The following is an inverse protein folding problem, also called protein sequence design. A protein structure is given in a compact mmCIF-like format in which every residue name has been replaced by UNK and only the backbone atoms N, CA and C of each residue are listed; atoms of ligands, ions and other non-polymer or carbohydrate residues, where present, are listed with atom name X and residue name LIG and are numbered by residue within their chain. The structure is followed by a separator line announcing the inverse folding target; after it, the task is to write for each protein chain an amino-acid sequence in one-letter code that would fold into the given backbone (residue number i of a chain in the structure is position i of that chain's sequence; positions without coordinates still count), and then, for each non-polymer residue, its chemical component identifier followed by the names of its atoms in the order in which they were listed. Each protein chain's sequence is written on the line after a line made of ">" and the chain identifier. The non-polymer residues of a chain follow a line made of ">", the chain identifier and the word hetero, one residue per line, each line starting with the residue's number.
data_IF_727415155518
#
_entry.id   IF_727415155518
#
_cell.length_a   1.000
_cell.length_b   1.000
_cell.length_c   1.000
_cell.angle_alpha   90.00
_cell.angle_beta   90.00
_cell.angle_gamma   90.00
#
_symmetry.space_group_name_H-M   'P 1'
#
loop_
_entity.id
_entity.type
_entity.pdbx_description
1 polymer ?
#
# COMPACT_ATOMS: atom_id res chain seq x y z
N UNK A 1 19.51 -25.90 -22.25
CA UNK A 1 18.46 -27.03 -22.17
C UNK A 1 17.85 -26.47 -20.93
N UNK A 2 16.84 -25.12 -21.14
CA UNK A 2 16.25 -24.47 -20.18
C UNK A 2 15.22 -25.28 -19.21
N UNK A 3 15.09 -26.87 -19.88
CA UNK A 3 13.98 -27.60 -19.48
C UNK A 3 14.69 -28.49 -18.02
N UNK A 4 16.29 -28.52 -17.99
CA UNK A 4 16.47 -28.99 -17.40
C UNK A 4 17.14 -28.17 -15.79
N UNK A 5 16.83 -26.73 -15.60
CA UNK A 5 17.26 -25.68 -13.99
C UNK A 5 17.01 -27.17 -13.21
N UNK A 6 17.65 -27.40 -12.45
CA UNK A 6 17.45 -28.29 -11.34
C UNK A 6 16.13 -27.63 -10.29
N UNK A 7 15.48 -27.95 -10.00
CA UNK A 7 13.81 -27.25 -8.74
C UNK A 7 14.60 -26.55 -7.69
N UNK A 8 14.41 -25.39 -8.08
CA UNK A 8 14.99 -24.86 -6.70
C UNK A 8 14.09 -25.42 -5.01
N UNK A 9 15.04 -25.67 -4.39
CA UNK A 9 14.46 -26.13 -3.49
C UNK A 9 13.19 -24.95 -2.84
N UNK A 10 11.68 -25.45 -2.15
CA UNK A 10 10.86 -25.19 -1.89
C UNK A 10 10.91 -23.99 -0.68
N UNK A 11 10.52 -22.88 -0.58
CA UNK A 11 10.91 -21.53 0.11
C UNK A 11 10.12 -22.38 1.33
N UNK A 12 10.89 -22.71 2.85
CA UNK A 12 10.07 -23.08 3.87
C UNK A 12 10.14 -21.54 3.93
N UNK A 13 8.58 -21.13 4.28
CA UNK A 13 7.89 -20.47 4.77
C UNK A 13 8.24 -20.43 6.40
N UNK A 14 8.74 -19.55 7.27
CA UNK A 14 9.03 -19.83 8.56
C UNK A 14 7.29 -19.89 9.36
N UNK A 15 6.74 -20.56 10.63
CA UNK A 15 5.73 -20.92 11.38
C UNK A 15 4.99 -19.05 11.40
N UNK A 16 5.99 -17.56 11.32
CA UNK A 16 5.14 -16.61 11.39
C UNK A 16 5.30 -16.28 10.13
N UNK A 17 5.51 -16.70 9.18
CA UNK A 17 5.34 -15.96 7.83
C UNK A 17 3.59 -16.35 7.70
N UNK A 18 2.70 -17.23 8.48
CA UNK A 18 1.20 -17.71 7.99
C UNK A 18 0.18 -15.89 7.63
N UNK A 19 0.86 -15.50 6.82
CA UNK A 19 0.05 -14.74 6.35
C UNK A 19 -1.08 -14.90 4.87
N UNK A 20 -2.33 -14.31 5.10
CA UNK A 20 -3.28 -14.32 3.87
C UNK A 20 -2.18 -14.22 2.82
N UNK A 21 -1.41 -13.79 1.84
CA UNK A 21 -0.83 -13.23 1.43
C UNK A 21 0.20 -15.37 0.81
N UNK A 22 0.78 -15.38 2.22
CA UNK A 22 2.18 -16.58 1.89
C UNK A 22 1.32 -17.55 1.44
N UNK A 23 -0.06 -18.23 1.95
CA UNK A 23 -0.88 -19.45 1.67
C UNK A 23 -1.43 -18.82 0.42
N UNK A 24 -1.80 -17.98 -0.31
CA UNK A 24 -1.80 -17.64 -1.73
C UNK A 24 -0.49 -17.78 -2.47
N UNK A 25 0.46 -17.53 -2.25
CA UNK A 25 1.20 -17.71 -2.78
C UNK A 25 1.95 -19.16 -2.85
N UNK A 26 1.89 -19.89 -1.49
CA UNK A 26 1.99 -21.43 -1.43
C UNK A 26 0.57 -21.97 -2.02
N UNK A 27 -0.36 -22.07 -2.30
CA UNK A 27 -1.78 -22.51 -2.66
C UNK A 27 -1.46 -22.31 -4.18
N UNK A 28 -1.32 -20.92 -4.46
CA UNK A 28 -2.15 -21.30 -6.19
C UNK A 28 -1.06 -20.35 -6.88
N UNK A 29 -0.10 -19.53 -6.32
CA UNK A 29 0.97 -18.74 -7.29
C UNK A 29 2.33 -19.69 -7.30
N UNK A 30 2.60 -20.30 -6.62
CA UNK A 30 3.84 -21.68 -7.10
C UNK A 30 3.29 -22.52 -8.12
N UNK A 31 2.37 -23.37 -7.79
CA UNK A 31 1.49 -24.30 -8.87
C UNK A 31 1.07 -23.56 -10.06
N UNK A 32 0.82 -22.47 -10.45
CA UNK A 32 0.96 -21.88 -11.85
C UNK A 32 1.75 -21.54 -12.07
N UNK A 33 3.08 -21.14 -11.33
CA UNK A 33 4.83 -20.72 -12.02
C UNK A 33 5.11 -21.86 -12.09
N UNK A 34 5.41 -23.15 -12.19
CA UNK A 34 5.51 -24.31 -12.24
C UNK A 34 5.03 -25.56 -13.59
N UNK A 35 3.99 -24.37 -13.96
CA UNK A 35 2.67 -24.51 -14.86
C UNK A 35 2.17 -25.54 -14.73
N UNK A 36 1.62 -25.84 -13.36
CA UNK A 36 0.93 -26.96 -13.10
C UNK A 36 -0.35 -26.92 -12.34
N UNK A 37 -0.85 -25.50 -12.80
CA UNK A 37 -2.24 -25.14 -12.41
C UNK A 37 -3.45 -26.11 -12.68
N UNK A 38 -3.20 -26.69 -13.94
CA UNK A 38 -4.13 -27.61 -14.19
C UNK A 38 -4.78 -28.60 -12.87
N UNK A 39 -3.56 -28.74 -12.14
CA UNK A 39 -3.66 -29.62 -11.02
C UNK A 39 -4.37 -29.04 -9.48
N UNK A 40 -4.79 -27.72 -9.91
CA UNK A 40 -5.71 -27.13 -8.55
C UNK A 40 -7.57 -27.19 -8.94
N UNK A 41 -7.96 -27.84 -8.03
CA UNK A 41 -9.74 -28.14 -7.94
C UNK A 41 -9.69 -26.37 -7.71
N UNK A 42 -11.06 -26.55 -8.06
CA UNK A 42 -11.91 -24.92 -8.57
C UNK A 42 -11.95 -24.51 -6.97
N UNK A 43 -12.04 -25.96 -5.78
CA UNK A 43 -12.00 -25.08 -4.52
C UNK A 43 -10.83 -24.65 -3.97
N UNK A 44 -9.71 -25.17 -4.67
CA UNK A 44 -8.30 -23.99 -4.45
C UNK A 44 -8.60 -22.26 -4.51
N UNK A 45 -9.67 -22.11 -4.80
CA UNK A 45 -9.81 -20.48 -5.53
C UNK A 45 -11.39 -20.27 -4.97
N UNK A 46 -11.61 -20.84 -3.51
CA UNK A 46 -12.82 -20.91 -3.07
C UNK A 46 -12.74 -18.92 -1.57
N UNK A 47 -11.48 -19.20 -1.48
CA UNK A 47 -11.17 -17.90 -0.60
C UNK A 47 -10.84 -16.48 -1.53
N UNK A 48 -10.85 -16.71 -2.57
CA UNK A 48 -11.06 -15.46 -3.68
C UNK A 48 -12.17 -15.47 -4.67
N UNK A 49 -13.21 -16.21 -4.49
CA UNK A 49 -14.54 -16.55 -5.37
C UNK A 49 -15.12 -15.70 -5.62
N UNK A 50 -14.99 -14.25 -4.68
CA UNK A 50 -15.16 -13.18 -5.04
C UNK A 50 -14.29 -11.62 -6.10
N UNK A 51 -13.52 -12.52 -6.47
CA UNK A 51 -12.30 -12.04 -7.41
C UNK A 51 -11.23 -10.98 -6.55
N UNK A 52 -10.97 -11.11 -5.24
CA UNK A 52 -10.36 -10.19 -4.48
C UNK A 52 -9.22 -11.23 -4.03
N UNK A 53 -7.58 -11.03 -4.26
CA UNK A 53 -6.47 -11.13 -4.02
C UNK A 53 -5.93 -10.42 -3.02
N UNK A 54 -4.76 -11.16 -2.26
CA UNK A 54 -3.88 -10.62 -1.62
C UNK A 54 -2.86 -9.65 -2.47
N UNK A 55 -2.76 -7.87 -1.80
CA UNK A 55 -1.86 -7.13 -2.69
C UNK A 55 -0.49 -7.60 -2.45
N UNK A 56 0.58 -7.22 -2.97
CA UNK A 56 1.89 -7.71 -2.64
C UNK A 56 2.94 -8.64 -3.08
N UNK A 57 1.79 -9.74 -4.26
CA UNK A 57 2.11 -11.21 -4.50
C UNK A 57 2.90 -11.10 -5.40
N UNK A 58 3.41 -10.08 -6.48
CA UNK A 58 4.61 -9.81 -7.29
C UNK A 58 6.20 -10.03 -6.67
N UNK A 59 6.03 -9.68 -5.08
CA UNK A 59 7.53 -9.89 -4.53
C UNK A 59 7.56 -11.02 -4.05
N UNK A 60 7.02 -11.72 -4.76
CA UNK A 60 7.40 -13.42 -4.29
C UNK A 60 7.82 -13.93 -5.63
N UNK A 61 7.46 -13.48 -6.94
CA UNK A 61 8.09 -14.52 -8.06
C UNK A 61 9.24 -14.45 -8.83
N UNK A 62 10.15 -13.28 -8.10
CA UNK A 62 11.75 -13.68 -8.26
C UNK A 62 11.94 -14.14 -9.20
N UNK A 63 11.45 -13.45 -10.67
CA UNK A 63 11.51 -13.90 -11.89
C UNK A 63 13.09 -14.32 -12.82
N UNK A 64 13.79 -13.34 -11.86
CA UNK A 64 15.55 -13.21 -12.45
C UNK A 64 15.68 -13.01 -13.89
N UNK A 65 14.75 -11.92 -14.25
CA UNK A 65 15.41 -12.09 -16.07
C UNK A 65 16.11 -11.02 -16.49
N UNK A 66 16.63 -10.72 -15.57
CA UNK A 66 18.04 -9.25 -16.62
C UNK A 66 19.28 -10.38 -16.13
N UNK A 67 19.47 -10.13 -17.39
CA UNK A 67 21.18 -10.51 -17.71
C UNK A 67 22.06 -9.70 -16.41
N UNK A 68 21.86 -8.55 -16.47
CA UNK A 68 22.71 -7.28 -15.59
C UNK A 68 22.02 -6.56 -15.29
N UNK A 69 22.63 -6.45 -13.53
CA UNK A 69 22.16 -5.50 -12.79
C UNK A 69 22.80 -4.29 -11.75
N UNK A 70 22.41 -3.56 -11.53
CA UNK A 70 23.48 -2.08 -11.46
C UNK A 70 24.40 -2.93 -10.42
N UNK A 71 25.69 -3.01 -10.18
CA UNK A 71 26.55 -2.84 -8.70
C UNK A 71 26.63 -1.23 -8.66
N UNK A 72 26.41 -1.08 -6.96
CA UNK A 72 26.56 -0.17 -6.39
C UNK A 72 27.67 0.37 -6.25
N UNK A 73 28.38 1.20 -5.96
CA UNK A 73 29.68 1.83 -5.27
C UNK A 73 29.65 2.57 -4.09
N UNK A 74 29.60 2.75 -3.12
CA UNK A 74 29.03 3.30 -1.99
C UNK A 74 29.83 4.41 -2.07
N UNK A 75 31.22 4.54 -2.46
CA UNK A 75 32.15 5.55 -2.30
C UNK A 75 32.36 6.49 -3.20
N UNK A 76 31.40 6.50 -4.31
CA UNK A 76 31.04 7.55 -5.50
C UNK A 76 29.56 8.31 -5.06
N UNK A 77 29.01 7.29 -4.12
CA UNK A 77 27.73 7.31 -3.58
C UNK A 77 27.21 9.02 -3.47
N UNK A 78 26.20 9.72 -3.90
CA UNK A 78 26.08 10.92 -2.84
C UNK A 78 24.62 11.04 -2.62
N UNK A 79 23.86 9.53 -2.34
CA UNK A 79 22.87 9.80 -1.83
C UNK A 79 21.58 10.99 -2.14
N UNK A 80 21.70 10.89 -3.37
CA UNK A 80 20.56 11.62 -4.22
C UNK A 80 19.37 11.02 -4.66
N UNK A 81 19.22 9.90 -4.18
CA UNK A 81 18.06 8.41 -4.33
C UNK A 81 17.47 8.83 -6.16
N UNK A 82 18.34 9.60 -7.07
CA UNK A 82 17.64 9.89 -8.34
C UNK A 82 17.71 8.03 -8.83
N UNK A 83 18.24 7.71 -8.92
CA UNK A 83 18.62 6.06 -9.20
C UNK A 83 17.25 5.33 -8.74
N UNK A 84 16.36 4.99 -7.59
CA UNK A 84 15.38 4.90 -6.74
C UNK A 84 14.47 6.07 -7.65
N UNK A 85 14.38 6.84 -7.69
CA UNK A 85 13.07 7.85 -8.44
C UNK A 85 12.90 7.57 -9.49
N UNK A 86 13.98 7.08 -10.83
CA UNK A 86 13.47 6.75 -12.10
C UNK A 86 13.37 5.35 -12.22
N UNK A 87 13.14 4.56 -11.08
CA UNK A 87 13.49 2.78 -11.66
C UNK A 87 11.69 2.37 -11.00
N UNK A 88 11.45 1.90 -12.35
CA UNK A 88 10.06 1.69 -12.49
C UNK A 88 9.26 0.21 -11.87
N UNK A 89 10.41 -0.53 -11.29
CA UNK A 89 10.18 -1.05 -10.56
C UNK A 89 10.61 -1.51 -9.24
N UNK A 90 10.63 -0.74 -8.82
CA UNK A 90 11.53 -0.38 -7.36
C UNK A 90 12.23 -1.39 -6.56
N UNK A 91 13.15 -1.82 -7.50
CA UNK A 91 14.24 -2.86 -7.47
C UNK A 91 15.36 -2.31 -6.74
N UNK A 92 15.55 -0.63 -6.78
CA UNK A 92 16.49 -0.01 -6.57
C UNK A 92 15.91 1.00 -5.02
N UNK A 93 16.35 0.55 -3.66
CA UNK A 93 16.04 1.79 -2.87
C UNK A 93 16.58 2.35 -1.86
N UNK A 94 16.89 3.25 -1.47
CA UNK A 94 17.32 3.71 -0.61
C UNK A 94 17.21 3.40 0.86
N UNK A 95 17.65 3.17 2.15
CA UNK A 95 17.51 2.75 3.27
C UNK A 95 18.66 3.44 3.92
N UNK A 96 17.68 4.01 5.26
CA UNK A 96 18.82 4.32 6.44
C UNK A 96 18.18 3.69 7.52
N UNK A 97 19.35 3.04 8.52
CA UNK A 97 19.54 2.12 9.22
C UNK A 97 20.24 2.73 10.87
N UNK A 98 19.83 2.47 11.60
CA UNK A 98 20.05 2.53 13.02
C UNK A 98 21.55 2.04 13.05
N UNK A 99 22.25 1.76 14.31
CA UNK A 99 23.59 1.79 14.66
C UNK A 99 23.34 -0.17 14.86
N UNK A 100 22.23 -0.56 15.54
CA UNK A 100 21.67 -1.86 15.83
C UNK A 100 21.10 -2.46 14.09
N UNK A 101 20.24 -1.75 13.40
CA UNK A 101 19.97 -2.57 11.92
C UNK A 101 20.81 -2.47 11.37
N UNK A 102 21.95 -1.78 11.66
CA UNK A 102 23.23 -1.67 10.57
C UNK A 102 23.65 -3.29 10.98
N UNK A 103 24.21 -3.18 12.47
CA UNK A 103 24.94 -4.66 12.98
C UNK A 103 24.54 -5.50 12.54
N UNK A 104 22.90 -5.60 12.77
CA UNK A 104 21.99 -6.73 12.40
C UNK A 104 22.15 -7.38 11.00
N UNK A 105 22.52 -6.25 9.83
CA UNK A 105 22.43 -6.32 8.63
C UNK A 105 23.46 -7.70 7.88
N UNK A 106 23.15 -8.22 7.05
CA UNK A 106 23.80 -9.14 6.37
C UNK A 106 25.67 -9.05 6.14
N UNK A 107 26.69 -9.13 5.74
CA UNK A 107 28.12 -9.39 5.81
C UNK A 107 28.21 -8.46 4.50
N UNK A 108 27.59 -9.05 3.39
CA UNK A 108 27.89 -8.44 2.01
C UNK A 108 26.91 -7.05 1.93
N UNK A 109 26.37 -6.47 2.73
CA UNK A 109 26.03 -5.07 2.96
C UNK A 109 26.59 -3.65 2.91
N UNK A 110 26.72 -3.32 1.72
CA UNK A 110 27.50 -1.83 1.26
C UNK A 110 27.25 -0.95 2.35
N UNK A 111 27.53 -0.31 3.16
CA UNK A 111 27.52 1.00 3.89
C UNK A 111 27.95 2.47 4.33
N UNK A 112 27.55 3.22 4.27
CA UNK A 112 28.14 4.60 4.38
C UNK A 112 27.40 5.72 5.34
N UNK A 113 28.07 6.75 5.87
CA UNK A 113 27.41 7.39 6.83
C UNK A 113 26.10 8.21 5.81
N UNK A 114 24.79 8.47 6.87
CA UNK A 114 23.79 9.10 6.07
C UNK A 114 23.99 10.50 6.52
N UNK A 115 23.53 11.26 5.16
CA UNK A 115 24.17 12.31 5.01
C UNK A 115 22.76 13.10 5.11
N UNK A 116 22.51 14.38 6.08
CA UNK A 116 21.68 15.36 6.52
C UNK A 116 21.60 15.47 7.86
N UNK A 117 21.11 16.57 8.31
CA UNK A 117 20.66 16.85 9.94
C UNK A 117 20.12 15.66 10.73
N UNK A 118 18.91 15.41 9.89
CA UNK A 118 18.25 14.44 10.77
C UNK A 118 18.74 12.81 9.93
N UNK A 119 19.15 12.62 9.57
CA UNK A 119 20.39 11.58 9.42
C UNK A 119 21.38 11.24 10.09
N UNK A 120 21.57 11.78 11.41
CA UNK A 120 22.97 12.15 11.75
C UNK A 120 22.72 10.68 12.68
N UNK A 121 23.60 10.08 12.65
CA UNK A 121 24.16 8.46 13.21
C UNK A 121 23.74 7.76 12.76
N UNK A 122 22.89 7.25 11.49
CA UNK A 122 22.40 6.72 10.41
C UNK A 122 23.60 6.23 9.79
N UNK A 123 23.17 4.96 9.22
CA UNK A 123 23.66 4.06 8.05
C UNK A 123 23.24 3.89 6.94
N UNK A 124 23.65 4.36 5.58
CA UNK A 124 22.87 4.40 4.84
C UNK A 124 22.81 3.66 3.44
N UNK A 125 22.07 2.73 2.80
CA UNK A 125 22.56 1.71 2.01
C UNK A 125 21.56 2.20 0.66
N UNK A 126 21.83 2.30 -0.82
CA UNK A 126 21.07 1.67 -1.36
C UNK A 126 21.38 0.17 -1.75
N UNK A 127 20.05 -0.52 -1.65
CA UNK A 127 19.78 -1.98 -2.03
C UNK A 127 19.12 -2.23 -2.70
N UNK A 128 19.77 -3.65 -3.70
CA UNK A 128 19.41 -3.79 -5.35
C UNK A 128 18.64 -4.98 -5.00
N UNK A 129 17.35 -5.22 -5.37
CA UNK A 129 17.08 -6.94 -5.71
C UNK A 129 17.77 -7.24 -6.72
N UNK A 130 18.31 -7.80 -7.21
CA UNK A 130 18.59 -8.79 -8.70
C UNK A 130 17.70 -9.71 -9.36
N UNK A 131 17.05 -10.78 -8.68
CA UNK A 131 15.95 -11.13 -8.64
C UNK A 131 14.29 -10.31 -9.48
N UNK A 132 14.63 -9.34 -8.93
CA UNK A 132 13.49 -8.45 -9.55
C UNK A 132 13.66 -7.39 -10.22
N UNK A 133 14.92 -7.04 -10.55
CA UNK A 133 15.48 -6.27 -11.56
C UNK A 133 15.40 -7.05 -12.98
N UNK A 134 14.91 -5.58 -14.13
CA UNK A 134 14.74 -5.84 -14.73
C UNK A 134 16.06 -5.65 -16.18
N UNK A 135 16.72 -5.27 -15.27
CA UNK A 135 17.93 -4.42 -16.44
C UNK A 135 17.96 -3.34 -17.25
N UNK A 136 17.16 -2.31 -17.24
CA UNK A 136 17.17 -1.19 -17.90
C UNK A 136 17.69 0.02 -17.68
N UNK A 137 19.13 -0.36 -17.48
CA UNK A 137 19.99 0.73 -16.96
C UNK A 137 19.67 2.17 -16.46
N UNK A 138 18.27 2.56 -16.29
CA UNK A 138 17.94 3.75 -15.88
C UNK A 138 18.52 4.64 -14.59
N UNK A 139 18.67 3.61 -13.97
CA UNK A 139 19.34 4.25 -12.29
C UNK A 139 21.05 4.34 -12.75
N UNK A 140 21.51 3.43 -13.69
CA UNK A 140 22.77 4.31 -14.32
C UNK A 140 22.90 5.33 -15.05
N UNK A 141 22.19 5.43 -15.75
CA UNK A 141 22.40 6.26 -16.80
C UNK A 141 21.94 7.93 -16.19
N UNK A 142 20.85 7.81 -15.02
CA UNK A 142 20.17 8.73 -14.34
C UNK A 142 21.88 9.18 -13.01
N UNK A 143 22.81 8.76 -12.86
CA UNK A 143 23.51 8.48 -11.93
C UNK A 143 24.69 9.66 -12.17
N UNK A 144 24.61 10.88 -11.37
CA UNK A 144 25.21 12.03 -11.70
C UNK A 144 27.01 12.02 -11.69
N UNK A 145 27.27 10.69 -10.63
CA UNK A 145 28.40 10.54 -9.85
C UNK A 145 29.24 9.03 -10.43
N UNK A 146 28.80 8.27 -11.31
CA UNK A 146 28.63 6.92 -11.79
C UNK A 146 29.09 5.84 -10.59
N UNK A 147 28.21 6.31 -9.26
CA UNK A 147 27.94 5.08 -8.48
C UNK A 147 27.69 4.30 -9.35
N UNK A 148 27.31 3.64 -9.90
CA UNK A 148 26.05 2.65 -10.22
C UNK A 148 27.04 2.28 -11.94
N UNK A 149 26.66 0.94 -11.70
CA UNK A 149 27.72 0.13 -13.87
C UNK A 149 26.83 -1.35 -13.57
N UNK A 150 26.42 -1.35 -14.60
CA UNK A 150 26.07 -2.93 -14.72
C UNK A 150 26.54 -4.10 -14.52
N UNK A 151 26.51 -5.03 -13.89
CA UNK A 151 27.46 -6.23 -14.02
C UNK A 151 26.88 -7.29 -14.23
N UNK A 152 27.01 -8.32 -14.56
CA UNK A 152 26.51 -9.87 -14.57
C UNK A 152 25.53 -10.36 -13.50
N UNK A 153 24.20 -10.67 -13.67
CA UNK A 153 23.80 -10.91 -12.41
C UNK A 153 23.98 -11.66 -11.50
N UNK A 154 25.11 -12.77 -11.73
CA UNK A 154 25.61 -13.66 -10.94
C UNK A 154 26.73 -12.95 -10.26
N UNK A 155 27.48 -11.85 -10.33
CA UNK A 155 28.15 -11.48 -9.50
C UNK A 155 27.55 -10.07 -8.23
N UNK A 156 26.20 -10.02 -8.20
CA UNK A 156 25.20 -9.59 -7.46
C UNK A 156 24.17 -10.32 -6.59
N UNK A 157 24.25 -11.70 -6.99
CA UNK A 157 23.29 -12.71 -6.15
C UNK A 157 23.41 -12.74 -4.31
N UNK A 158 24.77 -12.18 -4.35
CA UNK A 158 24.92 -11.61 -2.57
C UNK A 158 24.19 -10.46 -2.18
N UNK A 159 23.58 -9.68 -2.85
CA UNK A 159 22.94 -8.69 -2.66
C UNK A 159 21.19 -8.91 -2.42
N UNK A 160 20.65 -10.10 -2.78
CA UNK A 160 19.40 -10.54 -2.45
C UNK A 160 19.11 -10.77 -0.83
N UNK A 161 19.98 -11.78 -0.02
CA UNK A 161 19.65 -11.36 1.21
C UNK A 161 19.80 -10.26 1.94
N UNK A 162 20.58 -9.36 1.07
CA UNK A 162 21.03 -7.54 1.80
C UNK A 162 19.51 -7.03 1.12
N UNK A 163 18.88 -6.99 0.30
CA UNK A 163 17.63 -6.82 -0.25
C UNK A 163 16.27 -7.16 0.69
N UNK A 164 16.28 -8.48 1.01
CA UNK A 164 15.07 -8.97 1.94
C UNK A 164 14.78 -8.57 3.20
N UNK A 165 16.50 -8.43 3.95
CA UNK A 165 16.78 -8.24 5.35
C UNK A 165 16.34 -6.62 5.41
N UNK A 166 16.48 -5.64 3.87
CA UNK A 166 16.50 -4.53 4.26
C UNK A 166 14.41 -4.20 4.64
N UNK A 167 14.20 -4.64 3.31
CA UNK A 167 12.88 -4.86 2.92
C UNK A 167 11.42 -5.11 4.72
N UNK A 168 12.19 -6.44 4.91
CA UNK A 168 11.37 -6.67 5.98
C UNK A 168 12.15 -6.27 7.71
N UNK A 169 13.28 -5.84 7.54
CA UNK A 169 14.19 -5.58 9.19
C UNK A 169 14.04 -3.84 9.35
N UNK A 170 14.41 -3.52 8.19
CA UNK A 170 15.04 -1.99 8.43
C UNK A 170 13.45 -1.30 8.57
N UNK A 171 13.57 -0.24 9.84
CA UNK A 171 11.78 0.60 9.61
C UNK A 171 12.04 1.93 8.94
N UNK A 172 10.98 2.38 8.86
CA UNK A 172 10.82 3.41 8.30
C UNK A 172 11.11 4.68 9.01
N UNK A 173 12.44 5.60 7.96
CA UNK A 173 12.38 6.75 9.19
C UNK A 173 11.73 8.04 8.33
N UNK A 174 10.70 8.09 9.84
CA UNK A 174 9.57 9.22 8.70
C UNK A 174 9.96 10.85 8.72
N UNK A 175 10.90 10.79 9.45
CA UNK A 175 11.66 12.09 9.56
C UNK A 175 12.64 12.69 8.36
N UNK A 176 12.93 11.30 7.48
CA UNK A 176 13.85 11.40 6.92
C UNK A 176 12.80 11.51 5.24
N UNK A 177 11.99 11.51 4.99
CA UNK A 177 10.01 11.71 4.12
C UNK A 177 10.27 13.01 4.09
N UNK A 178 10.48 13.28 2.71
CA UNK A 178 10.25 14.79 2.66
C UNK A 178 9.33 14.89 0.86
N UNK A 179 8.70 16.09 0.47
CA UNK A 179 8.06 16.05 -1.01
C UNK A 179 9.37 16.82 -1.51
N UNK A 180 10.23 15.62 -1.97
CA UNK A 180 11.52 16.21 -3.00
C UNK A 180 11.93 14.60 -3.11
N UNK A 181 12.90 14.89 -4.60
CA UNK A 181 13.52 13.62 -4.85
C UNK A 181 14.36 12.74 -3.74
N UNK A 182 14.97 13.14 -3.24
CA UNK A 182 15.69 12.65 -2.17
C UNK A 182 14.60 12.04 -1.12
N UNK A 183 14.30 13.14 -0.27
CA UNK A 183 13.22 12.36 0.66
C UNK A 183 12.01 11.51 0.66
N UNK A 184 11.38 11.62 -0.87
CA UNK A 184 10.15 10.73 -1.45
C UNK A 184 10.68 9.46 -1.36
N UNK A 185 11.71 9.16 -1.64
CA UNK A 185 12.28 7.72 -2.37
C UNK A 185 12.64 6.91 -0.82
N UNK A 186 12.41 7.54 0.63
CA UNK A 186 12.59 6.79 2.08
C UNK A 186 11.11 6.48 2.47
N UNK A 187 10.18 6.63 1.96
CA UNK A 187 8.77 5.96 1.77
C UNK A 187 8.39 4.98 1.09
N UNK A 188 8.23 4.16 1.52
CA UNK A 188 8.19 2.49 0.98
C UNK A 188 7.10 2.97 -0.52
N UNK A 189 6.97 1.90 -1.68
CA UNK A 189 6.08 2.78 -2.67
C UNK A 189 5.13 1.34 -2.70
N UNK A 190 4.23 1.72 -3.35
CA UNK A 190 2.92 0.67 -3.36
C UNK A 190 2.68 0.13 -4.57
N UNK A 191 3.69 0.31 -5.45
CA UNK A 191 3.50 -0.29 -6.86
C UNK A 191 5.30 -1.00 -7.11
N UNK A 192 5.52 -2.26 -6.69
CA UNK A 192 6.53 -2.69 -7.30
C UNK A 192 6.72 -4.22 -7.99
N UNK A 193 7.64 -4.48 -8.28
CA UNK A 193 8.07 -5.43 -9.23
C UNK A 193 6.83 -5.81 -10.46
N UNK A 194 6.52 -4.72 -11.06
CA UNK A 194 5.13 -5.44 -12.13
C UNK A 194 5.63 -5.60 -13.28
N UNK A 195 4.89 -6.38 -13.79
CA UNK A 195 5.11 -7.04 -14.89
C UNK A 195 5.38 -6.56 -16.46
N UNK A 196 5.98 -5.03 -16.05
CA UNK A 196 5.77 -4.02 -17.02
C UNK A 196 6.95 -4.17 -18.06
N UNK A 197 7.29 -3.63 -19.36
CA UNK A 197 8.38 -3.63 -19.82
C UNK A 197 9.52 -3.23 -19.27
N UNK A 198 10.80 -3.43 -19.27
CA UNK A 198 12.24 -2.86 -18.88
C UNK A 198 12.18 -1.62 -19.26
N UNK A 199 12.34 -0.80 -18.05
CA UNK A 199 12.50 1.13 -18.30
C UNK A 199 11.25 1.63 -18.35
N UNK A 200 10.11 1.19 -18.27
CA UNK A 200 8.87 1.39 -18.48
C UNK A 200 8.33 3.35 -18.36
N UNK A 201 8.16 3.56 -18.65
CA UNK A 201 7.96 5.15 -18.42
C UNK A 201 6.48 5.54 -17.46
N UNK A 202 5.64 4.41 -18.10
CA UNK A 202 4.42 4.75 -17.32
C UNK A 202 4.35 4.17 -15.76
N UNK A 203 4.95 2.88 -15.90
CA UNK A 203 5.14 2.08 -13.91
C UNK A 203 6.10 3.12 -13.79
N UNK A 204 7.11 4.12 -13.83
CA UNK A 204 7.94 5.01 -13.14
C UNK A 204 6.46 5.84 -12.54
N UNK A 205 5.95 6.72 -13.34
CA UNK A 205 4.66 7.48 -12.57
C UNK A 205 3.64 6.68 -11.43
N UNK A 206 2.94 5.70 -12.24
CA UNK A 206 2.58 5.24 -11.19
C UNK A 206 2.95 4.95 -9.72
N UNK A 207 3.98 4.42 -9.82
CA UNK A 207 5.23 3.87 -8.46
C UNK A 207 5.20 5.15 -8.18
N UNK A 208 5.42 6.65 -8.44
CA UNK A 208 5.50 7.83 -7.55
C UNK A 208 4.49 8.35 -6.89
N UNK A 209 3.37 8.43 -7.16
CA UNK A 209 1.97 8.86 -7.60
C UNK A 209 1.69 7.70 -6.33
N UNK A 210 1.67 6.61 -6.15
CA UNK A 210 1.45 5.66 -5.12
C UNK A 210 2.50 5.35 -3.92
N UNK A 211 3.30 5.85 -4.44
CA UNK A 211 4.55 6.34 -3.21
C UNK A 211 4.30 7.25 -2.48
N UNK A 212 3.57 8.05 -3.38
CA UNK A 212 3.15 9.65 -2.46
C UNK A 212 1.87 9.68 -1.97
N UNK A 213 0.87 8.68 -2.16
CA UNK A 213 -0.83 8.94 -2.14
C UNK A 213 -1.12 7.25 -1.75
N UNK A 214 -0.36 6.02 -1.73
CA UNK A 214 -1.17 5.13 -1.99
C UNK A 214 -1.44 4.39 -0.81
N UNK A 215 -1.14 4.79 0.64
CA UNK A 215 -1.94 4.36 1.87
C UNK A 215 -3.58 4.98 1.95
N UNK A 216 -3.69 5.69 0.90
CA UNK A 216 -4.75 6.68 1.13
C UNK A 216 -5.93 6.65 -0.47
N UNK A 217 -5.33 5.60 -1.25
CA UNK A 217 -5.67 5.90 -2.90
C UNK A 217 -6.40 4.78 -3.11
N UNK A 218 -7.42 5.27 -4.36
CA UNK A 218 -8.57 4.12 -5.00
C UNK A 218 -8.10 4.72 -6.86
N UNK A 219 -8.04 3.43 -7.34
CA UNK A 219 -7.37 3.72 -8.87
C UNK A 219 -8.66 2.90 -9.72
N UNK A 220 -8.84 3.86 -10.87
CA UNK A 220 -9.88 3.38 -11.52
C UNK A 220 -9.11 3.26 -12.57
N UNK A 221 -8.86 1.76 -13.34
CA UNK A 221 -8.23 1.77 -14.50
C UNK A 221 -8.71 1.89 -15.82
N UNK A 222 -8.17 2.61 -16.39
CA UNK A 222 -8.63 1.97 -18.11
C UNK A 222 -8.28 0.89 -18.86
N UNK A 223 -8.82 0.14 -19.51
CA UNK A 223 -8.47 -1.52 -20.06
C UNK A 223 -6.70 -0.71 -21.07
N UNK A 224 -5.58 -1.71 -21.09
CA UNK A 224 -4.40 -1.32 -21.30
C UNK A 224 -3.30 -2.19 -20.77
N UNK A 225 -2.11 -0.97 -21.32
CA UNK A 225 -0.86 -1.70 -20.12
C UNK A 225 -1.05 -1.51 -18.92
N UNK A 226 -1.78 -0.54 -18.09
CA UNK A 226 -1.76 -0.58 -16.79
C UNK A 226 -2.55 -1.82 -16.21
N UNK A 227 -3.48 -2.38 -16.83
CA UNK A 227 -4.38 -3.65 -16.38
C UNK A 227 -3.31 -4.79 -16.78
N UNK A 228 -2.58 -4.83 -17.76
CA UNK A 228 -1.49 -5.76 -18.02
C UNK A 228 -0.66 -5.59 -16.78
N UNK A 229 0.09 -4.81 -16.81
CA UNK A 229 1.05 -5.07 -15.20
C UNK A 229 0.26 -4.51 -13.94
N UNK A 230 -1.01 -3.70 -13.95
CA UNK A 230 -1.05 -3.71 -12.52
C UNK A 230 -2.34 -4.57 -12.09
N UNK A 231 -2.95 -5.71 -13.18
CA UNK A 231 -3.95 -6.55 -12.91
C UNK A 231 -4.10 -8.00 -12.81
N UNK A 232 -2.98 -8.34 -12.91
CA UNK A 232 -2.54 -10.07 -13.04
C UNK A 232 -2.98 -9.97 -10.92
N UNK A 233 -4.14 -11.22 -10.66
CA UNK A 233 -4.86 -10.73 -9.61
C UNK A 233 -3.74 -12.05 -8.67
N UNK A 234 -3.41 -12.66 -8.92
CA UNK A 234 -2.56 -13.69 -8.09
C UNK A 234 -1.26 -13.18 -7.97
N UNK A 235 -0.48 -12.49 -8.65
CA UNK A 235 0.43 -11.67 -8.47
C UNK A 235 0.26 -10.18 -8.39
N UNK A 236 -0.24 -9.30 -7.73
CA UNK A 236 -0.51 -8.28 -7.79
C UNK A 236 0.58 -7.38 -7.77
N UNK A 237 0.80 -6.32 -8.12
CA UNK A 237 2.27 -5.63 -8.17
C UNK A 237 2.27 -4.21 -6.95
N UNK A 238 0.72 -4.42 -7.00
CA UNK A 238 0.13 -3.18 -5.62
C UNK A 238 0.13 -3.51 -4.64
N UNK A 239 0.75 -2.76 -3.41
CA UNK A 239 1.50 -3.90 -2.25
C UNK A 239 0.74 -2.64 -0.98
N UNK A 240 0.78 -3.20 0.04
CA UNK A 240 0.29 -2.76 1.54
C UNK A 240 1.59 -1.86 2.54
N UNK A 241 1.21 -0.92 3.14
CA UNK A 241 2.46 -1.25 4.36
C UNK A 241 2.33 -1.99 5.24
N UNK A 242 3.25 -1.78 6.28
CA UNK A 242 2.91 -2.80 7.48
C UNK A 242 1.47 -2.68 8.37
N UNK A 243 1.23 -1.69 8.12
CA UNK A 243 -0.13 -1.52 8.67
C UNK A 243 -1.51 -2.04 8.06
N UNK A 244 -1.27 -2.40 6.94
CA UNK A 244 -2.32 -3.30 6.21
C UNK A 244 -3.13 -2.25 4.95
N UNK A 245 -2.31 -0.77 5.25
CA UNK A 245 -2.75 0.74 3.94
C UNK A 245 -2.20 0.49 2.73
N UNK A 246 -2.51 0.00 1.78
CA UNK A 246 -2.31 0.16 0.17
C UNK A 246 -3.68 1.09 -0.69
N UNK A 247 -3.15 1.15 -2.33
CA UNK A 247 -4.21 1.57 -3.57
C UNK A 247 -5.14 0.39 -3.50
N UNK A 248 -6.41 0.52 -3.46
CA UNK A 248 -7.54 -0.56 -4.09
C UNK A 248 -7.53 0.28 -5.09
N UNK A 249 -7.35 -1.06 -6.19
CA UNK A 249 -7.48 -1.03 -7.26
C UNK A 249 -8.57 -1.76 -8.12
N UNK A 250 -9.16 -1.34 -9.14
CA UNK A 250 -10.04 -1.83 -10.16
C UNK A 250 -10.35 -1.74 -11.36
N UNK A 251 -10.08 -2.51 -12.42
CA UNK A 251 -10.32 -2.19 -13.97
C UNK A 251 -11.67 -2.04 -14.14
N UNK A 252 -11.48 -0.78 -15.39
CA UNK A 252 -13.22 -0.65 -16.09
C UNK A 252 -13.07 -0.81 -17.15
N UNK A 253 -13.97 -0.93 -18.35
CA UNK A 253 -13.84 -0.97 -19.49
C UNK A 253 -13.05 0.25 -20.03
N UNK A 254 -12.66 -0.27 -21.32
CA UNK A 254 -11.57 1.24 -21.91
C UNK A 254 -12.59 2.47 -22.17
N UNK A 255 -13.68 2.14 -22.45
CA UNK A 255 -14.62 3.01 -23.04
C UNK A 255 -15.34 4.17 -21.75
N UNK A 256 -15.28 3.51 -20.74
CA UNK A 256 -15.77 3.96 -19.52
C UNK A 256 -15.23 4.48 -17.89
N UNK A 257 -13.98 4.15 -17.93
CA UNK A 257 -12.87 4.63 -17.08
C UNK A 257 -13.24 5.51 -16.44
N UNK A 258 -13.57 6.77 -17.24
CA UNK A 258 -13.28 8.20 -16.65
C UNK A 258 -14.94 8.31 -15.61
N UNK A 259 -16.21 7.98 -16.32
CA UNK A 259 -17.31 7.94 -15.18
C UNK A 259 -16.97 6.53 -14.62
N UNK A 260 -16.33 5.68 -14.57
CA UNK A 260 -16.27 5.04 -13.33
C UNK A 260 -15.75 5.41 -11.98
N UNK A 261 -14.43 5.97 -12.08
CA UNK A 261 -13.63 7.37 -11.31
C UNK A 261 -14.58 8.13 -10.91
N UNK A 262 -15.07 8.57 -11.73
CA UNK A 262 -16.25 10.00 -11.08
C UNK A 262 -17.41 9.08 -9.91
N UNK A 263 -17.47 8.15 -10.44
CA UNK A 263 -19.14 7.16 -9.78
C UNK A 263 -18.22 7.26 -8.19
N UNK A 264 -16.94 6.21 -8.66
CA UNK A 264 -16.71 5.79 -7.29
C UNK A 264 -16.24 7.39 -6.25
N UNK A 265 -15.81 7.95 -6.66
CA UNK A 265 -15.65 9.63 -5.91
C UNK A 265 -16.86 9.95 -5.31
N UNK A 266 -17.87 10.16 -6.24
CA UNK A 266 -19.37 10.52 -5.78
C UNK A 266 -20.16 9.56 -4.85
N UNK A 267 -19.71 8.15 -4.72
CA UNK A 267 -20.25 7.31 -4.06
C UNK A 267 -19.38 7.41 -2.45
N UNK A 268 -18.29 7.51 -2.93
CA UNK A 268 -17.08 8.14 -1.49
C UNK A 268 -17.65 9.29 -0.77
N UNK A 269 -17.83 10.45 -1.65
CA UNK A 269 -18.17 11.99 -1.39
C UNK A 269 -19.59 11.59 -0.62
N UNK A 270 -20.88 11.12 -1.13
CA UNK A 270 -22.08 10.74 -0.22
C UNK A 270 -21.98 9.81 1.10
N UNK A 271 -21.17 8.92 0.80
CA UNK A 271 -21.04 7.84 2.16
C UNK A 271 -20.16 8.90 3.22
N UNK A 272 -19.02 9.83 2.68
CA UNK A 272 -18.76 10.84 3.98
C UNK A 272 -19.95 11.95 4.00
N UNK A 273 -20.84 12.13 3.78
CA UNK A 273 -21.55 13.44 4.02
C UNK A 273 -22.45 12.53 4.72
N UNK A 274 -23.31 11.19 4.59
CA UNK A 274 -23.96 10.85 5.48
C UNK A 274 -23.28 11.04 7.02
N UNK A 275 -22.01 10.30 7.12
CA UNK A 275 -21.22 10.10 8.10
C UNK A 275 -21.10 11.49 8.90
N UNK A 276 -20.95 12.74 7.99
CA UNK A 276 -20.89 13.36 8.75
C UNK A 276 -22.08 14.61 9.47
N UNK A 277 -23.27 13.68 8.81
CA UNK A 277 -24.56 14.20 9.59
C UNK A 277 -24.67 12.70 10.09
N UNK A 278 -24.70 11.91 10.28
CA UNK A 278 -24.56 11.22 11.66
C UNK A 278 -23.90 11.36 12.76
N UNK A 279 -22.18 11.93 12.54
CA UNK A 279 -21.67 12.96 13.65
C UNK A 279 -22.09 14.15 13.94
N UNK A 280 -22.80 15.18 13.43
CA UNK A 280 -23.32 16.06 13.85
C UNK A 280 -24.34 15.41 14.84
N UNK A 281 -25.49 14.81 14.53
CA UNK A 281 -26.41 13.95 15.09
C UNK A 281 -25.72 12.84 16.88
N UNK A 282 -24.73 12.66 16.58
CA UNK A 282 -23.80 12.10 17.80
C UNK A 282 -23.56 13.48 18.82
N UNK A 283 -22.49 14.47 18.30
CA UNK A 283 -22.55 15.41 19.16
C UNK A 283 -23.82 16.67 19.81
N UNK A 284 -24.47 15.90 19.15
CA UNK A 284 -26.07 16.76 19.72
C UNK A 284 -26.91 16.10 20.99
N UNK A 285 -26.27 14.38 20.84
CA UNK A 285 -26.97 13.72 22.12
C UNK A 285 -26.59 14.22 23.11
N UNK A 286 -27.05 14.99 24.20
CA UNK A 286 -26.47 15.13 25.89
C UNK A 286 -25.38 14.48 26.47
N UNK A 287 -26.06 13.03 26.79
CA UNK A 287 -24.78 12.40 27.38
C UNK A 287 -23.90 11.59 26.49
N UNK A 288 -23.30 11.90 25.41
CA UNK A 288 -22.14 11.40 24.50
C UNK A 288 -21.33 12.11 25.40
N UNK A 289 -20.14 11.20 25.34
CA UNK A 289 -18.89 11.73 26.23
C UNK A 289 -18.02 13.03 25.65
N UNK A 290 -17.62 13.57 26.18
CA UNK A 290 -17.42 15.13 25.76
C UNK A 290 -16.17 14.92 24.86
N UNK A 291 -15.02 13.57 25.26
CA UNK A 291 -14.18 13.51 24.50
C UNK A 291 -14.36 13.16 22.89
N UNK A 292 -15.58 11.98 23.15
CA UNK A 292 -16.08 11.71 21.95
C UNK A 292 -16.63 12.97 20.77
N UNK A 293 -17.60 13.76 21.50
CA UNK A 293 -17.74 15.36 20.56
C UNK A 293 -16.61 15.87 20.23
N UNK A 294 -15.55 16.19 21.16
CA UNK A 294 -14.59 16.43 20.57
C UNK A 294 -13.69 16.70 19.43
N UNK A 295 -13.87 14.84 19.40
CA UNK A 295 -12.90 13.97 18.19
C UNK A 295 -13.80 14.75 17.20
N UNK A 296 -15.23 13.75 17.72
CA UNK A 296 -16.17 13.99 16.32
C UNK A 296 -16.08 15.50 15.95
N UNK A 297 -16.24 16.58 16.39
CA UNK A 297 -15.60 17.94 15.92
C UNK A 297 -14.79 18.05 15.03
N UNK A 298 -13.84 17.71 15.80
CA UNK A 298 -12.13 17.82 15.24
C UNK A 298 -12.63 17.26 13.52
N UNK A 299 -12.67 16.00 13.64
CA UNK A 299 -12.71 15.07 12.65
C UNK A 299 -13.36 16.36 11.45
N UNK A 300 -15.04 16.46 11.32
CA UNK A 300 -15.87 17.41 11.07
C UNK A 300 -14.89 18.76 10.02
N UNK A 301 -14.32 19.41 11.25
CA UNK A 301 -13.76 20.46 11.17
C UNK A 301 -12.39 20.21 9.47
N UNK A 302 -11.90 19.00 9.37
CA UNK A 302 -10.82 18.69 8.80
C UNK A 302 -11.27 17.83 7.75
N UNK A 303 -12.70 17.27 7.71
CA UNK A 303 -13.30 16.16 6.60
C UNK A 303 -12.57 15.93 5.11
N UNK A 304 -12.70 17.63 4.39
CA UNK A 304 -12.59 18.01 3.48
C UNK A 304 -10.85 17.65 3.14
N UNK A 305 -10.28 17.79 3.53
CA UNK A 305 -8.53 18.02 3.78
C UNK A 305 -7.71 16.58 4.06
N UNK A 306 -7.28 16.23 2.93
CA UNK A 306 -6.91 14.79 2.98
C UNK A 306 -5.52 14.58 3.75
N UNK A 307 -4.88 15.89 3.95
CA UNK A 307 -3.77 15.95 5.06
C UNK A 307 -4.05 15.64 6.13
N UNK A 308 -4.58 17.21 6.07
CA UNK A 308 -5.18 17.81 7.56
C UNK A 308 -6.41 16.25 8.75
N UNK A 309 -7.09 15.72 7.61
CA UNK A 309 -7.91 14.91 7.70
C UNK A 309 -7.44 13.31 8.63
N UNK A 310 -5.75 13.38 8.81
CA UNK A 310 -5.27 11.76 8.97
C UNK A 310 -5.70 11.77 10.32
N UNK A 311 -5.08 12.62 11.18
CA UNK A 311 -4.82 12.29 12.76
C UNK A 311 -6.23 12.77 13.56
N UNK A 312 -7.18 13.47 13.43
CA UNK A 312 -8.77 13.48 13.22
C UNK A 312 -9.60 12.39 13.05
N UNK A 313 -9.16 11.64 12.21
CA UNK A 313 -10.06 10.32 11.89
C UNK A 313 -9.80 9.58 12.66
N UNK A 314 -8.20 9.05 12.57
CA UNK A 314 -8.18 8.09 13.89
C UNK A 314 -8.12 8.14 15.40
N UNK A 315 -7.77 9.75 15.65
CA UNK A 315 -8.93 9.96 16.90
C UNK A 315 -10.12 9.86 17.23
N UNK A 316 -11.07 10.11 15.96
CA UNK A 316 -12.50 10.41 16.41
C UNK A 316 -12.77 8.78 16.22
N UNK A 317 -11.73 7.45 15.13
CA UNK A 317 -11.72 6.18 15.22
C UNK A 317 -11.67 5.52 16.88
N UNK A 318 -10.90 6.16 17.42
CA UNK A 318 -10.87 5.39 18.91
C UNK A 318 -11.52 5.78 19.99
N UNK A 319 -12.01 7.28 19.84
CA UNK A 319 -12.92 7.79 20.46
C UNK A 319 -14.27 7.07 20.17
N UNK A 320 -14.61 6.74 19.36
CA UNK A 320 -16.00 5.62 18.89
C UNK A 320 -15.79 4.46 19.81
N UNK A 321 -14.45 3.91 19.73
CA UNK A 321 -14.19 2.19 20.10
C UNK A 321 -14.20 2.53 21.35
N UNK A 322 -14.06 3.34 22.24
CA UNK A 322 -13.71 3.87 23.80
C UNK A 322 -15.00 4.20 24.32
N UNK A 323 -16.32 4.54 23.71
CA UNK A 323 -17.27 5.15 23.67
C UNK A 323 -18.69 4.23 24.12
N UNK A 324 -18.18 3.03 23.29
CA UNK A 324 -19.84 1.73 23.10
C UNK A 324 -19.34 1.17 24.35
N UNK A 325 -20.77 1.74 25.12
CA UNK A 325 -20.31 0.42 26.36
C UNK A 325 -20.54 -0.90 26.43
N UNK A 326 -20.03 -1.93 26.70
CA UNK A 326 -20.47 -3.10 26.42
C UNK A 326 -21.90 -3.67 27.60
N UNK A 327 -22.49 -4.41 27.51
CA UNK A 327 -23.73 -5.06 28.61
C UNK A 327 -23.25 -5.10 29.67
N UNK A 328 -21.71 -5.99 29.86
CA UNK A 328 -21.50 -6.30 30.98
C UNK A 328 -20.81 -4.71 31.65
N UNK A 329 -20.35 -3.82 30.98
CA UNK A 329 -20.06 -2.55 31.78
C UNK A 329 -21.12 -1.89 32.07
N UNK A 330 -21.58 -1.85 31.33
CA UNK A 330 -23.37 -1.27 31.81
C UNK A 330 -24.50 -1.59 32.87
N UNK A 331 -24.14 -2.90 33.28
CA UNK A 331 -24.36 -4.15 34.90
C UNK A 331 -23.75 -4.01 35.90
N UNK A 332 -22.62 -3.34 36.08
CA UNK A 332 -21.32 -2.82 36.53
C UNK A 332 -21.97 -1.19 37.36
N UNK A 333 -22.67 -0.42 36.89
CA UNK A 333 -22.97 0.64 37.21
C UNK A 333 -25.14 0.40 38.03
N UNK A 334 -24.95 0.76 39.20
CA UNK A 334 -26.24 -0.06 39.54
C UNK A 334 -27.63 0.98 38.76
N UNK A 335 -27.22 1.63 38.65
CA UNK A 335 -28.31 3.18 37.74
C UNK A 335 -28.92 1.99 36.25
N UNK A 336 -28.15 1.29 36.17
CA UNK A 336 -28.25 0.90 34.42
C UNK A 336 -28.50 -0.56 34.76
N UNK A 337 -28.27 -1.43 35.74
CA UNK A 337 -27.84 -3.04 35.72
C UNK A 337 -29.94 -3.39 35.40
N UNK A 338 -30.47 -2.91 35.41
CA UNK A 338 -32.03 -3.41 34.95
C UNK A 338 -32.01 -3.37 33.33
N UNK A 339 -31.35 -2.12 32.67
CA UNK A 339 -31.59 -2.32 31.58
C UNK A 339 -30.81 -3.13 30.65
N UNK A 340 -29.35 -3.03 31.56
CA UNK A 340 -28.22 -4.03 31.00
C UNK A 340 -29.31 -6.08 31.02
N UNK A 341 -29.80 -5.96 32.00
CA UNK A 341 -30.77 -7.59 31.98
C UNK A 341 -31.46 -7.32 30.87
N UNK A 342 -32.08 -6.51 30.57
CA UNK A 342 -32.66 -6.70 29.47
C UNK A 342 -32.33 -6.86 28.38
N UNK A 343 -31.29 -5.95 28.21
CA UNK A 343 -30.22 -6.11 26.85
C UNK A 343 -29.72 -7.45 26.00
N UNK A 344 -29.32 -7.87 27.80
CA UNK A 344 -28.73 -9.59 28.24
C UNK A 344 -29.58 -10.46 27.81
N UNK A 345 -30.63 -10.20 27.95
CA UNK A 345 -32.35 -11.09 27.97
C UNK A 345 -32.40 -11.44 26.57
N UNK A 346 -32.33 -9.82 25.63
CA UNK A 346 -32.25 -10.01 24.51
C UNK A 346 -31.19 -10.56 23.31
N UNK A 347 -29.98 -10.98 23.58
CA UNK A 347 -29.27 -11.39 23.29
C UNK A 347 -27.95 -10.20 22.93
N UNK A 348 -28.07 -9.36 23.35
CA UNK A 348 -27.24 -7.43 23.03
C UNK A 348 -26.17 -8.02 23.86
N UNK A 349 -24.42 -7.50 23.09
CA UNK A 349 -23.58 -7.73 24.11
C UNK A 349 -23.25 -5.93 23.68
N UNK A 350 -24.01 -5.07 23.42
CA UNK A 350 -23.66 -3.96 23.70
C UNK A 350 -24.36 -2.91 24.02
N UNK A 351 -24.54 -1.88 24.40
CA UNK A 351 -25.86 -1.06 24.99
C UNK A 351 -26.21 -0.12 23.19
N UNK A 352 -27.83 0.10 23.68
CA UNK A 352 -27.99 0.46 23.08
C UNK A 352 -28.84 1.73 22.55
N UNK A 353 -28.47 2.86 24.06
CA UNK A 353 -28.41 3.81 23.44
C UNK A 353 -28.16 4.87 22.35
N UNK A 354 -28.96 5.94 22.29
CA UNK A 354 -28.68 6.57 20.31
C UNK A 354 -27.54 7.04 20.59
N UNK A 355 -26.66 7.16 21.78
CA UNK A 355 -25.32 7.96 21.65
C UNK A 355 -24.55 6.27 21.47
N UNK A 356 -24.55 5.27 21.70
CA UNK A 356 -23.85 3.95 21.28
C UNK A 356 -23.90 3.59 20.16
N UNK A 357 -25.31 3.50 20.11
CA UNK A 357 -25.90 3.21 18.55
C UNK A 357 -25.68 3.73 17.14
N UNK A 358 -25.47 5.15 17.31
CA UNK A 358 -24.38 5.78 16.40
C UNK A 358 -23.05 5.90 16.33
N UNK A 359 -22.57 5.75 17.77
CA UNK A 359 -20.89 5.70 17.34
C UNK A 359 -20.68 4.13 17.03
N UNK A 360 -21.88 2.56 17.38
CA UNK A 360 -21.44 1.67 16.37
C UNK A 360 -21.71 1.67 15.05
N UNK A 361 -23.05 2.76 14.37
CA UNK A 361 -23.13 2.63 13.05
C UNK A 361 -22.22 3.61 12.09
N UNK A 362 -21.42 4.58 12.81
CA UNK A 362 -20.23 5.38 12.35
C UNK A 362 -19.29 4.54 12.60
N UNK A 363 -18.79 3.53 13.36
CA UNK A 363 -17.68 2.77 13.85
C UNK A 363 -17.60 1.86 12.67
N UNK A 364 -18.79 1.25 12.29
CA UNK A 364 -19.05 0.19 11.14
C UNK A 364 -18.59 0.63 9.52
N UNK A 365 -18.89 1.97 9.91
CA UNK A 365 -18.37 2.72 8.07
C UNK A 365 -17.25 3.47 8.23
N UNK A 366 -16.01 3.03 9.75
CA UNK A 366 -14.70 3.88 9.79
C UNK A 366 -13.83 4.11 8.72
N UNK A 367 -13.93 2.60 7.67
CA UNK A 367 -12.81 3.41 6.73
C UNK A 367 -13.05 4.28 5.27
N UNK A 368 -13.87 4.93 5.55
CA UNK A 368 -14.93 6.63 4.99
C UNK A 368 -14.37 7.81 5.77
N UNK A 369 -14.04 7.37 6.96
CA UNK A 369 -13.70 8.76 7.78
C UNK A 369 -12.35 9.47 7.14
N UNK A 370 -11.32 8.46 7.09
CA UNK A 370 -10.16 8.94 6.23
C UNK A 370 -10.60 9.42 4.70
N UNK A 371 -10.10 10.96 4.30
CA UNK A 371 -9.95 11.33 3.10
C UNK A 371 -9.60 10.48 2.18
N UNK A 372 -9.98 9.63 1.49
CA UNK A 372 -9.12 8.99 -0.04
C UNK A 372 -9.26 10.24 -1.15
N UNK A 373 -8.29 9.71 -1.88
CA UNK A 373 -7.88 10.27 -2.88
C UNK A 373 -8.32 9.25 -4.06
N UNK A 374 -9.10 10.02 -5.00
CA UNK A 374 -9.34 9.01 -6.66
C UNK A 374 -8.79 9.29 -7.45
N UNK A 375 -7.98 8.21 -8.11
CA UNK A 375 -7.03 8.43 -9.43
C UNK A 375 -7.57 7.50 -10.50
N UNK A 376 -7.58 8.19 -12.04
CA UNK A 376 -8.10 7.29 -13.17
C UNK A 376 -6.94 7.39 -13.86
N UNK A 377 -6.35 5.58 -14.21
CA UNK A 377 -5.28 5.25 -14.60
C UNK A 377 -5.73 4.95 -15.90
N UNK A 378 -4.54 5.39 -17.08
CA UNK A 378 -5.27 4.91 -18.14
C UNK A 378 -3.83 4.80 -19.31
N UNK A 379 -3.55 4.63 -20.60
CA UNK A 379 -2.67 4.61 -21.58
C UNK A 379 -3.03 6.35 -22.46
N UNK A 380 -2.07 6.43 -23.65
CA UNK A 380 -2.62 7.80 -23.91
C UNK A 380 -3.30 7.20 -24.99
N UNK A 381 -4.04 6.17 -25.44
CA UNK A 381 -4.52 5.36 -26.61
C UNK A 381 -6.34 5.90 -25.85
N UNK A 382 -6.16 5.86 -24.30
CA UNK A 382 -7.29 5.95 -23.98
C UNK A 382 -7.82 7.58 -23.78
N UNK A 383 -6.48 8.22 -23.22
CA UNK A 383 -7.10 9.16 -22.50
C UNK A 383 -6.85 10.36 -24.18
N UNK A 384 -6.32 10.04 -25.32
CA UNK A 384 -6.51 11.24 -26.39
C UNK A 384 -6.85 10.65 -27.68
N UNK A 385 -7.30 9.29 -28.03
CA UNK A 385 -7.76 8.52 -29.30
C UNK A 385 -9.38 8.57 -29.28
N UNK A 386 -9.79 8.17 -28.29
CA UNK A 386 -11.37 7.35 -28.51
C UNK A 386 -11.78 8.60 -27.52
N UNK A 387 -12.10 9.74 -28.17
CA UNK A 387 -13.01 10.84 -27.19
C UNK A 387 -12.55 11.44 -25.79
N UNK A 388 -11.62 11.29 -25.23
CA UNK A 388 -10.46 11.72 -24.47
C UNK A 388 -11.08 10.51 -23.18
N UNK A 389 -12.04 9.92 -23.40
CA UNK A 389 -12.67 8.52 -22.87
C UNK A 389 -13.52 9.17 -21.79
N UNK A 390 -14.36 9.83 -21.87
CA UNK A 390 -14.85 10.73 -21.26
C UNK A 390 -14.31 11.76 -20.00
N UNK A 391 -13.37 11.78 -19.97
CA UNK A 391 -12.61 12.48 -19.38
C UNK A 391 -12.68 13.98 -19.30
N UNK A 392 -13.37 14.75 -20.44
CA UNK A 392 -14.09 16.26 -20.95
C UNK A 392 -15.07 15.94 -19.86
N UNK A 393 -15.84 15.34 -20.12
CA UNK A 393 -17.33 15.22 -19.06
C UNK A 393 -16.76 15.01 -17.22
N UNK A 394 -15.62 14.29 -16.93
CA UNK A 394 -15.36 14.45 -15.53
C UNK A 394 -14.73 15.81 -15.27
N UNK A 395 -13.72 16.41 -16.30
CA UNK A 395 -13.35 17.93 -16.32
C UNK A 395 -14.70 19.07 -15.32
N UNK A 396 -15.28 18.51 -16.55
CA UNK A 396 -16.62 20.02 -16.86
C UNK A 396 -17.45 19.70 -15.20
N UNK A 397 -17.44 18.52 -14.90
CA UNK A 397 -18.17 18.46 -13.64
C UNK A 397 -17.87 18.75 -12.05
N UNK A 398 -15.94 19.88 -12.82
CA UNK A 398 -15.84 20.29 -11.34
C UNK A 398 -15.51 19.63 -9.90
N UNK A 399 -15.80 18.21 -10.25
CA UNK A 399 -15.54 17.41 -8.54
C UNK A 399 -13.92 16.54 -8.95
N UNK A 400 -13.65 17.39 -7.82
CA UNK A 400 -12.05 17.10 -7.45
C UNK A 400 -11.66 16.21 -6.53
#
# INVERSE_FOLDING_TARGET
>A
DWATAEDAAPVELSEETKSAIAQQVKNLLEPIDRMDGDSLPVSAFVDCADGQFELGASAYEKRGVAVVVPHWDETKCIQCNQCAYVCPHATIRPFAMTEDEAAAAPEATRTLDAMGPKAKGMKFTMAVSPLDCMGCTNCVKVCPKGALEMVPTEQEMDQQPVWDYMVENVSEKKELIAANVKGSQFKQPYLEFSGSCAGCAETSYARLVTQLFGDHMYISNATGCSSIWGGPAATSPYCTNKEGHGPAWCNSLFEDNAEHGLGMFVGQDKIRQDLADETRQLIAVEWARPELKAAAQAWLDTMDDGTANAEPARAYVKALEESIATVEELAAVPQFAEHAAQLKAQGKLLCDCDACSLAADILSKKEYLAKKSMWIFGGDGWAYDIGYGGLDHVIASKKD
#
